data_IF_428805813491
#
_entry.id   IF_428805813491
#
_cell.length_a   1.000
_cell.length_b   1.000
_cell.length_c   1.000
_cell.angle_alpha   90.00
_cell.angle_beta   90.00
_cell.angle_gamma   90.00
#
_symmetry.space_group_name_H-M   'P 1'
#
loop_
_entity.id
_entity.type
_entity.pdbx_description
1 polymer ?
2 non-polymer ?
3 water ?
#
# COMPACT_ATOMS: atom_id res chain seq x y z
N UNK A 1 -21.57 3.75 20.27
CA UNK A 1 -20.41 4.65 20.15
C UNK A 1 -19.05 3.96 20.42
N UNK A 2 -19.06 2.62 20.56
CA UNK A 2 -17.87 1.82 20.80
C UNK A 2 -17.72 0.73 19.76
N UNK A 3 -16.47 0.35 19.48
CA UNK A 3 -16.11 -0.65 18.48
C UNK A 3 -15.53 -1.89 19.14
N UNK A 4 -15.92 -3.12 18.68
CA UNK A 4 -15.32 -4.35 19.20
C UNK A 4 -13.85 -4.40 18.78
N UNK A 5 -13.57 -3.96 17.54
CA UNK A 5 -12.25 -3.86 16.93
C UNK A 5 -12.35 -2.83 15.78
N UNK A 6 -11.20 -2.44 15.22
CA UNK A 6 -11.11 -1.48 14.13
C UNK A 6 -10.07 -1.95 13.13
N UNK A 7 -10.55 -2.50 12.01
CA UNK A 7 -9.71 -3.08 10.94
C UNK A 7 -10.03 -2.41 9.61
N UNK A 8 -8.98 -2.10 8.83
CA UNK A 8 -9.13 -1.44 7.53
C UNK A 8 -8.28 -2.04 6.45
N UNK A 9 -8.82 -2.04 5.22
CA UNK A 9 -8.08 -2.50 4.06
C UNK A 9 -7.99 -1.38 3.04
N UNK A 10 -6.76 -1.11 2.60
CA UNK A 10 -6.48 -0.04 1.65
C UNK A 10 -5.80 -0.58 0.39
N UNK A 11 -6.50 -0.47 -0.75
CA UNK A 11 -5.96 -0.93 -2.01
C UNK A 11 -5.73 0.26 -2.95
N UNK A 12 -4.51 0.37 -3.48
CA UNK A 12 -4.15 1.37 -4.46
C UNK A 12 -3.51 0.74 -5.70
N UNK A 13 -4.06 1.01 -6.89
CA UNK A 13 -3.50 0.52 -8.16
C UNK A 13 -3.00 1.67 -8.98
N UNK A 14 -1.68 1.67 -9.15
CA UNK A 14 -0.88 2.71 -9.73
C UNK A 14 -0.11 2.31 -10.99
N UNK A 15 0.04 1.00 -11.27
CA UNK A 15 0.88 0.57 -12.40
C UNK A 15 0.21 -0.50 -13.25
N UNK A 16 -0.67 -0.04 -14.15
CA UNK A 16 -1.41 -0.90 -15.06
C UNK A 16 -0.60 -1.34 -16.26
N UNK A 17 -0.67 -2.65 -16.51
CA UNK A 17 0.02 -3.34 -17.60
C UNK A 17 -0.63 -2.98 -18.95
N UNK A 18 -1.98 -2.92 -19.01
CA UNK A 18 -2.71 -2.68 -20.25
C UNK A 18 -3.70 -1.47 -20.26
N UNK A 19 -3.58 -0.57 -19.26
CA UNK A 19 -4.42 0.63 -19.10
C UNK A 19 -3.60 1.81 -18.59
N UNK A 20 -4.10 3.07 -18.64
CA UNK A 20 -3.28 4.20 -18.16
C UNK A 20 -2.81 4.12 -16.70
N UNK A 21 -1.51 4.35 -16.45
CA UNK A 21 -0.90 4.38 -15.10
C UNK A 21 -1.48 5.54 -14.31
N UNK A 22 -1.70 5.36 -12.97
CA UNK A 22 -2.26 6.42 -12.11
C UNK A 22 -1.24 6.86 -11.07
N UNK A 23 -1.21 8.18 -10.79
CA UNK A 23 -0.26 8.80 -9.85
C UNK A 23 -0.79 8.97 -8.42
N UNK A 24 -2.06 9.39 -8.29
CA UNK A 24 -2.64 9.65 -6.97
C UNK A 24 -2.69 8.48 -5.96
N UNK A 25 -3.11 7.21 -6.28
CA UNK A 25 -3.18 6.17 -5.25
C UNK A 25 -2.08 6.05 -4.19
N UNK A 26 -0.81 6.18 -4.56
CA UNK A 26 0.35 6.12 -3.66
C UNK A 26 0.28 7.08 -2.47
N UNK A 27 -0.08 8.32 -2.71
CA UNK A 27 -0.08 9.26 -1.59
C UNK A 27 -1.34 9.05 -0.77
N UNK A 28 -2.51 8.93 -1.46
CA UNK A 28 -3.81 8.71 -0.83
C UNK A 28 -3.77 7.49 0.07
N UNK A 29 -3.16 6.38 -0.38
CA UNK A 29 -3.06 5.18 0.45
C UNK A 29 -2.13 5.45 1.62
N UNK A 30 -0.90 5.92 1.36
CA UNK A 30 0.07 6.22 2.42
C UNK A 30 -0.56 7.15 3.47
N UNK A 31 -1.02 8.35 3.04
CA UNK A 31 -1.65 9.37 3.89
C UNK A 31 -2.89 8.90 4.65
N UNK A 32 -3.78 8.12 4.00
CA UNK A 32 -4.96 7.62 4.67
C UNK A 32 -4.61 6.52 5.70
N UNK A 33 -3.54 5.73 5.44
CA UNK A 33 -3.05 4.66 6.30
C UNK A 33 -2.65 5.21 7.65
N UNK A 34 -1.70 6.13 7.66
CA UNK A 34 -1.18 6.76 8.87
C UNK A 34 -2.27 7.48 9.64
N UNK A 35 -3.22 8.10 8.92
CA UNK A 35 -4.39 8.78 9.51
C UNK A 35 -5.31 7.79 10.22
N UNK A 36 -5.57 6.61 9.62
CA UNK A 36 -6.38 5.58 10.28
C UNK A 36 -5.60 4.92 11.42
N UNK A 37 -4.25 4.77 11.25
CA UNK A 37 -3.35 4.25 12.29
C UNK A 37 -3.48 5.16 13.51
N UNK A 38 -3.56 6.51 13.31
CA UNK A 38 -3.78 7.51 14.37
C UNK A 38 -5.12 7.25 15.07
N UNK A 39 -6.15 6.81 14.30
CA UNK A 39 -7.50 6.53 14.83
C UNK A 39 -7.61 5.13 15.46
N UNK A 40 -6.43 4.43 15.64
CA UNK A 40 -6.31 3.11 16.25
C UNK A 40 -6.98 2.02 15.41
N UNK A 41 -6.58 1.98 14.14
CA UNK A 41 -7.07 1.01 13.18
C UNK A 41 -5.91 0.08 12.81
N UNK A 42 -6.16 -1.24 12.76
CA UNK A 42 -5.16 -2.21 12.34
C UNK A 42 -5.26 -2.29 10.79
N UNK A 43 -4.62 -1.34 10.10
CA UNK A 43 -4.62 -1.19 8.64
C UNK A 43 -3.64 -2.12 7.94
N UNK A 44 -4.04 -2.68 6.79
CA UNK A 44 -3.24 -3.38 5.79
C UNK A 44 -3.32 -2.46 4.58
N UNK A 45 -2.16 -1.99 4.09
CA UNK A 45 -2.13 -1.07 2.95
C UNK A 45 -1.40 -1.74 1.78
N UNK A 46 -2.12 -2.09 0.70
CA UNK A 46 -1.56 -2.83 -0.46
C UNK A 46 -1.62 -2.08 -1.79
N UNK A 47 -0.49 -2.11 -2.52
CA UNK A 47 -0.28 -1.44 -3.82
C UNK A 47 -0.17 -2.42 -4.98
N UNK A 48 -0.57 -1.96 -6.19
CA UNK A 48 -0.49 -2.70 -7.45
C UNK A 48 -0.88 -4.20 -7.36
N UNK A 49 -2.14 -4.47 -6.96
CA UNK A 49 -2.70 -5.81 -6.81
C UNK A 49 -3.42 -6.32 -8.06
N UNK A 50 -3.18 -7.60 -8.42
CA UNK A 50 -3.81 -8.26 -9.59
C UNK A 50 -5.22 -8.69 -9.27
N UNK A 51 -5.88 -9.42 -10.21
CA UNK A 51 -7.25 -9.90 -10.01
C UNK A 51 -7.31 -10.79 -8.79
N UNK A 52 -6.63 -11.95 -8.85
CA UNK A 52 -6.60 -12.98 -7.82
C UNK A 52 -6.19 -12.44 -6.47
N UNK A 53 -5.25 -11.47 -6.46
CA UNK A 53 -4.74 -10.86 -5.23
C UNK A 53 -5.82 -10.04 -4.59
N UNK A 54 -6.48 -9.14 -5.37
CA UNK A 54 -7.57 -8.26 -4.94
C UNK A 54 -8.66 -9.04 -4.31
N UNK A 55 -9.08 -10.12 -5.01
CA UNK A 55 -10.12 -11.04 -4.56
C UNK A 55 -9.78 -11.66 -3.21
N UNK A 56 -8.53 -12.12 -3.02
CA UNK A 56 -8.04 -12.71 -1.77
C UNK A 56 -8.00 -11.71 -0.62
N UNK A 57 -7.58 -10.48 -0.91
CA UNK A 57 -7.49 -9.38 0.03
C UNK A 57 -8.84 -9.10 0.68
N UNK A 58 -9.83 -8.76 -0.18
CA UNK A 58 -11.22 -8.46 0.19
C UNK A 58 -11.81 -9.57 1.03
N UNK A 59 -11.77 -10.83 0.53
CA UNK A 59 -12.29 -11.97 1.28
C UNK A 59 -11.69 -12.02 2.69
N UNK A 60 -10.35 -11.87 2.81
CA UNK A 60 -9.63 -11.82 4.07
C UNK A 60 -10.05 -10.65 4.94
N UNK A 61 -10.36 -9.47 4.32
CA UNK A 61 -10.87 -8.32 5.06
C UNK A 61 -12.25 -8.66 5.58
N UNK A 62 -13.09 -9.26 4.72
CA UNK A 62 -14.46 -9.61 5.07
C UNK A 62 -14.58 -10.59 6.25
N UNK A 63 -13.56 -11.47 6.43
CA UNK A 63 -13.54 -12.47 7.49
C UNK A 63 -13.42 -11.84 8.87
N UNK A 64 -12.76 -10.68 8.95
CA UNK A 64 -12.56 -9.87 10.16
C UNK A 64 -13.83 -9.14 10.56
N UNK A 65 -14.80 -8.98 9.63
CA UNK A 65 -16.05 -8.26 9.88
C UNK A 65 -17.05 -8.94 10.84
N UNK A 66 -16.57 -9.39 12.02
CA UNK A 66 -17.39 -9.98 13.08
C UNK A 66 -18.39 -8.93 13.70
N UNK A 67 -19.22 -9.34 14.69
CA UNK A 67 -20.22 -8.46 15.34
C UNK A 67 -19.55 -7.26 16.02
N UNK A 68 -20.11 -6.06 15.79
CA UNK A 68 -19.65 -4.81 16.39
C UNK A 68 -18.28 -4.26 16.03
N UNK A 69 -17.57 -4.87 15.06
CA UNK A 69 -16.28 -4.31 14.64
C UNK A 69 -16.51 -3.15 13.65
N UNK A 70 -15.45 -2.35 13.39
CA UNK A 70 -15.51 -1.22 12.45
C UNK A 70 -14.60 -1.54 11.30
N UNK A 71 -15.19 -1.62 10.12
CA UNK A 71 -14.44 -1.95 8.92
C UNK A 71 -14.30 -0.77 8.01
N UNK A 72 -13.19 -0.68 7.28
CA UNK A 72 -13.00 0.41 6.31
C UNK A 72 -12.36 -0.16 5.10
N UNK A 73 -12.97 0.07 3.97
CA UNK A 73 -12.43 -0.47 2.75
C UNK A 73 -12.26 0.63 1.75
N UNK A 74 -10.99 0.95 1.47
CA UNK A 74 -10.65 1.99 0.51
C UNK A 74 -9.98 1.41 -0.69
N UNK A 75 -10.56 1.73 -1.86
CA UNK A 75 -9.99 1.33 -3.13
C UNK A 75 -9.74 2.57 -3.98
N UNK A 76 -8.51 2.75 -4.47
CA UNK A 76 -8.16 3.84 -5.38
C UNK A 76 -7.47 3.26 -6.62
N UNK A 77 -8.15 3.39 -7.76
CA UNK A 77 -7.67 2.88 -9.03
C UNK A 77 -8.67 3.07 -10.14
N UNK A 78 -8.54 2.29 -11.23
CA UNK A 78 -9.45 2.32 -12.36
C UNK A 78 -10.74 1.60 -12.00
N UNK A 79 -11.83 2.14 -12.52
CA UNK A 79 -13.17 1.63 -12.33
C UNK A 79 -13.81 1.36 -13.66
N UNK A 80 -14.90 0.59 -13.64
CA UNK A 80 -15.65 0.16 -14.80
C UNK A 80 -17.15 0.14 -14.40
N UNK A 81 -18.03 0.50 -15.34
CA UNK A 81 -19.49 0.56 -15.07
C UNK A 81 -20.34 -0.05 -16.18
N UNK A 82 -20.76 -1.32 -16.01
CA UNK A 82 -21.57 -2.01 -17.01
C UNK A 82 -22.87 -2.56 -16.46
N UNK A 83 -24.01 -2.09 -17.02
CA UNK A 83 -25.37 -2.48 -16.64
C UNK A 83 -25.70 -2.08 -15.20
N UNK A 84 -25.35 -0.85 -14.83
CA UNK A 84 -25.62 -0.33 -13.49
C UNK A 84 -24.69 -0.89 -12.41
N UNK A 85 -23.78 -1.80 -12.82
CA UNK A 85 -22.80 -2.41 -11.95
C UNK A 85 -21.51 -1.66 -12.09
N UNK A 86 -20.74 -1.57 -11.00
CA UNK A 86 -19.43 -0.96 -11.00
C UNK A 86 -18.39 -2.01 -10.60
N UNK A 87 -17.17 -1.85 -11.12
CA UNK A 87 -16.11 -2.81 -10.90
C UNK A 87 -14.85 -2.11 -10.56
N UNK A 88 -14.04 -2.77 -9.74
CA UNK A 88 -12.71 -2.31 -9.36
C UNK A 88 -11.77 -3.04 -10.34
N UNK A 89 -11.01 -2.28 -11.12
CA UNK A 89 -10.12 -2.84 -12.12
C UNK A 89 -8.74 -3.14 -11.52
N UNK A 90 -8.29 -4.41 -11.58
CA UNK A 90 -6.93 -4.74 -11.12
C UNK A 90 -5.88 -4.47 -12.22
N UNK A 91 -4.58 -4.57 -11.88
CA UNK A 91 -3.44 -4.27 -12.78
C UNK A 91 -3.21 -5.22 -13.98
N UNK A 92 -3.64 -6.49 -13.84
CA UNK A 92 -3.51 -7.58 -14.81
C UNK A 92 -4.63 -7.61 -15.86
N UNK A 93 -5.79 -7.00 -15.55
CA UNK A 93 -6.95 -6.97 -16.45
C UNK A 93 -6.59 -6.45 -17.85
N UNK A 94 -7.04 -7.10 -18.96
CA UNK A 94 -6.65 -6.57 -20.28
C UNK A 94 -7.62 -5.51 -20.82
N UNK A 95 -7.18 -4.76 -21.85
CA UNK A 95 -8.07 -3.79 -22.50
C UNK A 95 -8.67 -4.40 -23.76
N UNK A 96 -9.99 -4.25 -24.00
CA UNK A 96 -10.97 -3.50 -23.20
C UNK A 96 -11.30 -4.23 -21.90
N UNK A 97 -11.95 -3.53 -20.95
CA UNK A 97 -12.37 -4.12 -19.69
C UNK A 97 -13.38 -5.25 -19.92
N UNK A 98 -13.35 -6.25 -19.04
CA UNK A 98 -14.26 -7.40 -19.02
C UNK A 98 -14.50 -7.72 -17.55
N UNK A 99 -15.76 -7.93 -17.17
CA UNK A 99 -16.17 -8.18 -15.79
C UNK A 99 -15.49 -9.39 -15.15
N UNK A 100 -15.29 -10.49 -15.93
CA UNK A 100 -14.66 -11.73 -15.46
C UNK A 100 -13.27 -11.54 -14.87
N UNK A 101 -12.61 -10.44 -15.22
CA UNK A 101 -11.28 -10.04 -14.77
C UNK A 101 -11.37 -8.93 -13.70
N UNK A 102 -12.60 -8.51 -13.32
CA UNK A 102 -12.77 -7.40 -12.38
C UNK A 102 -13.62 -7.71 -11.15
N UNK A 103 -13.64 -6.79 -10.15
CA UNK A 103 -14.37 -7.03 -8.88
C UNK A 103 -15.65 -6.24 -8.76
N UNK A 104 -16.80 -6.92 -8.84
CA UNK A 104 -18.12 -6.29 -8.74
C UNK A 104 -18.40 -5.76 -7.35
N UNK A 105 -18.47 -4.40 -7.23
CA UNK A 105 -18.75 -3.61 -6.00
C UNK A 105 -20.02 -4.10 -5.32
N UNK A 106 -21.08 -4.28 -6.13
CA UNK A 106 -22.41 -4.77 -5.78
C UNK A 106 -22.35 -6.10 -5.03
N UNK A 107 -21.46 -7.00 -5.45
CA UNK A 107 -21.26 -8.28 -4.77
C UNK A 107 -20.64 -8.08 -3.39
N UNK A 108 -19.54 -7.27 -3.30
CA UNK A 108 -18.83 -6.93 -2.06
C UNK A 108 -19.81 -6.36 -1.02
N UNK A 109 -20.68 -5.46 -1.51
CA UNK A 109 -21.81 -4.87 -0.82
C UNK A 109 -22.77 -5.97 -0.31
N UNK A 110 -23.22 -6.91 -1.20
CA UNK A 110 -24.12 -8.03 -0.86
C UNK A 110 -23.57 -8.87 0.31
N UNK A 111 -22.27 -9.10 0.33
CA UNK A 111 -21.56 -9.84 1.37
C UNK A 111 -21.45 -9.00 2.66
N UNK A 112 -21.21 -7.69 2.52
CA UNK A 112 -21.10 -6.75 3.65
C UNK A 112 -22.46 -6.65 4.37
N UNK A 113 -23.58 -6.73 3.62
CA UNK A 113 -24.94 -6.67 4.18
C UNK A 113 -25.24 -7.85 5.12
N UNK A 114 -24.61 -9.00 4.86
CA UNK A 114 -24.72 -10.23 5.65
C UNK A 114 -23.88 -10.11 6.94
N UNK A 115 -23.52 -8.88 7.36
CA UNK A 115 -22.69 -8.70 8.54
C UNK A 115 -23.37 -8.09 9.75
N UNK A 116 -22.67 -8.13 10.92
CA UNK A 116 -23.19 -7.58 12.18
C UNK A 116 -22.26 -6.50 12.74
N UNK A 117 -21.44 -5.91 11.85
CA UNK A 117 -20.49 -4.83 12.16
C UNK A 117 -21.24 -3.58 12.59
N UNK A 118 -20.69 -2.88 13.59
CA UNK A 118 -21.26 -1.64 14.10
C UNK A 118 -21.09 -0.48 13.13
N UNK A 119 -20.12 -0.62 12.19
CA UNK A 119 -19.79 0.36 11.14
C UNK A 119 -19.00 -0.34 10.04
N UNK A 120 -19.24 0.02 8.79
CA UNK A 120 -18.53 -0.53 7.66
C UNK A 120 -18.48 0.56 6.61
N UNK A 121 -17.27 1.07 6.35
CA UNK A 121 -17.06 2.17 5.41
C UNK A 121 -16.53 1.63 4.09
N UNK A 122 -17.27 1.82 3.01
CA UNK A 122 -16.83 1.39 1.69
C UNK A 122 -16.52 2.63 0.82
N UNK A 123 -15.23 2.96 0.72
CA UNK A 123 -14.74 4.10 -0.06
C UNK A 123 -14.15 3.65 -1.37
N UNK A 124 -14.52 4.35 -2.44
CA UNK A 124 -14.05 4.08 -3.79
C UNK A 124 -13.65 5.38 -4.46
N UNK A 125 -12.40 5.46 -4.90
CA UNK A 125 -11.84 6.60 -5.61
C UNK A 125 -11.49 6.05 -6.98
N UNK A 126 -12.50 5.86 -7.82
CA UNK A 126 -12.43 5.24 -9.13
C UNK A 126 -12.16 6.21 -10.24
N UNK A 127 -11.54 5.74 -11.31
CA UNK A 127 -11.18 6.55 -12.46
C UNK A 127 -11.78 5.99 -13.72
N UNK A 128 -12.05 6.92 -14.66
CA UNK A 128 -12.49 6.69 -16.04
C UNK A 128 -13.76 5.86 -16.30
N UNK A 129 -14.74 5.86 -15.35
CA UNK A 129 -16.06 5.22 -15.49
C UNK A 129 -17.13 5.82 -14.58
N UNK A 146 -28.75 -4.94 11.28
CA UNK A 146 -28.13 -3.89 10.49
C UNK A 146 -26.61 -3.98 10.43
N UNK A 147 -26.04 -3.72 9.24
CA UNK A 147 -24.61 -3.78 8.96
C UNK A 147 -23.92 -2.41 8.99
N UNK A 148 -24.73 -1.34 9.02
CA UNK A 148 -24.30 0.08 9.08
C UNK A 148 -23.29 0.48 8.00
N UNK A 149 -23.54 0.03 6.76
CA UNK A 149 -22.70 0.32 5.60
C UNK A 149 -22.87 1.78 5.20
N UNK A 150 -21.73 2.45 5.05
CA UNK A 150 -21.61 3.83 4.61
C UNK A 150 -20.81 3.75 3.30
N UNK A 151 -21.52 3.83 2.18
CA UNK A 151 -20.89 3.72 0.88
C UNK A 151 -20.56 5.11 0.30
N UNK A 152 -19.27 5.36 0.10
CA UNK A 152 -18.74 6.60 -0.46
C UNK A 152 -18.12 6.31 -1.81
N UNK A 153 -18.75 6.78 -2.87
CA UNK A 153 -18.34 6.47 -4.25
C UNK A 153 -17.92 7.73 -5.03
N UNK A 154 -16.60 7.95 -5.15
CA UNK A 154 -16.02 9.10 -5.84
C UNK A 154 -15.63 8.73 -7.26
N UNK A 155 -15.73 9.70 -8.17
CA UNK A 155 -15.43 9.45 -9.58
C UNK A 155 -14.48 10.51 -10.22
N UNK A 156 -13.44 10.96 -9.48
CA UNK A 156 -12.51 12.00 -9.94
C UNK A 156 -11.03 11.69 -9.71
N UNK A 157 -10.27 11.47 -10.79
CA UNK A 157 -8.84 11.16 -10.62
C UNK A 157 -7.87 12.15 -11.32
N UNK A 158 -8.32 13.41 -11.45
CA UNK A 158 -7.55 14.51 -12.02
C UNK A 158 -6.92 15.35 -10.92
N UNK A 159 -6.07 14.69 -10.08
CA UNK A 159 -5.36 15.19 -8.90
C UNK A 159 -4.82 16.63 -8.96
N UNK A 167 4.57 20.87 -4.12
CA UNK A 167 4.36 19.66 -3.32
C UNK A 167 5.37 18.53 -3.65
N UNK A 168 5.52 18.22 -4.93
CA UNK A 168 6.41 17.17 -5.42
C UNK A 168 5.67 15.87 -5.74
N UNK A 169 4.64 15.55 -4.90
CA UNK A 169 3.82 14.33 -4.99
C UNK A 169 2.34 14.67 -5.08
N UNK A 170 1.61 13.93 -5.95
CA UNK A 170 0.19 14.12 -6.24
C UNK A 170 -0.76 13.50 -5.23
N UNK A 171 -1.72 14.31 -4.72
CA UNK A 171 -2.78 13.91 -3.80
C UNK A 171 -4.08 14.08 -4.57
N UNK A 172 -4.92 13.04 -4.56
CA UNK A 172 -6.21 13.02 -5.28
C UNK A 172 -7.24 13.97 -4.73
N UNK A 173 -8.22 14.39 -5.57
CA UNK A 173 -9.26 15.35 -5.14
C UNK A 173 -10.05 14.85 -3.91
N UNK A 174 -10.49 13.57 -3.91
CA UNK A 174 -11.25 13.02 -2.78
C UNK A 174 -10.46 13.05 -1.50
N UNK A 175 -9.21 12.53 -1.54
CA UNK A 175 -8.33 12.50 -0.37
C UNK A 175 -7.96 13.89 0.14
N UNK A 176 -7.69 14.85 -0.77
CA UNK A 176 -7.39 16.26 -0.48
C UNK A 176 -8.31 16.79 0.60
N UNK A 177 -9.64 16.48 0.49
CA UNK A 177 -10.68 16.91 1.44
C UNK A 177 -10.96 15.87 2.50
N UNK A 178 -10.89 14.59 2.14
CA UNK A 178 -11.15 13.52 3.08
C UNK A 178 -10.19 13.60 4.27
N UNK A 179 -8.89 13.83 4.01
CA UNK A 179 -7.88 13.93 5.05
C UNK A 179 -8.13 15.04 6.07
N UNK A 180 -8.56 16.23 5.61
CA UNK A 180 -8.83 17.37 6.49
C UNK A 180 -9.88 17.03 7.56
N UNK A 181 -10.96 16.37 7.14
CA UNK A 181 -12.11 16.03 7.97
C UNK A 181 -12.03 14.68 8.67
N UNK A 182 -11.22 13.75 8.16
CA UNK A 182 -11.09 12.39 8.71
C UNK A 182 -10.83 12.32 10.21
N UNK A 183 -10.17 13.33 10.79
CA UNK A 183 -9.86 13.27 12.22
C UNK A 183 -10.84 13.93 13.18
N UNK A 184 -11.95 14.46 12.64
CA UNK A 184 -13.01 15.10 13.43
C UNK A 184 -13.87 14.05 14.15
N UNK A 185 -14.37 14.38 15.38
CA UNK A 185 -15.28 13.51 16.12
C UNK A 185 -16.73 13.90 15.76
N UNK A 186 -17.11 13.53 14.53
CA UNK A 186 -18.43 13.74 13.97
C UNK A 186 -18.84 12.46 13.25
N UNK A 187 -20.16 12.22 13.12
CA UNK A 187 -20.73 11.03 12.48
C UNK A 187 -20.15 10.87 11.07
N UNK A 188 -19.74 9.64 10.69
CA UNK A 188 -19.13 9.38 9.37
C UNK A 188 -19.91 9.95 8.17
N UNK A 189 -21.24 9.84 8.22
CA UNK A 189 -22.14 10.32 7.17
C UNK A 189 -22.11 11.84 7.07
N UNK A 190 -21.95 12.51 8.22
CA UNK A 190 -21.87 13.96 8.35
C UNK A 190 -20.57 14.45 7.72
N UNK A 191 -19.46 13.74 7.98
CA UNK A 191 -18.17 14.08 7.41
C UNK A 191 -18.22 13.84 5.91
N UNK A 192 -18.76 12.67 5.50
CA UNK A 192 -18.88 12.32 4.08
C UNK A 192 -19.74 13.34 3.34
N UNK A 193 -20.79 13.88 4.00
CA UNK A 193 -21.59 14.93 3.42
C UNK A 193 -20.79 16.24 3.31
N UNK A 194 -19.96 16.56 4.33
CA UNK A 194 -19.14 17.78 4.33
C UNK A 194 -18.04 17.70 3.27
N UNK A 195 -17.43 16.53 3.09
CA UNK A 195 -16.38 16.29 2.08
C UNK A 195 -16.96 16.48 0.66
N UNK A 196 -18.25 16.11 0.47
CA UNK A 196 -19.01 16.20 -0.78
C UNK A 196 -19.33 17.65 -1.16
N UNK A 197 -19.57 18.48 -0.13
CA UNK A 197 -19.85 19.90 -0.24
C UNK A 197 -18.51 20.65 -0.46
N UNK A 198 -17.41 20.21 0.26
CA UNK A 198 -16.03 20.73 0.17
C UNK A 198 -15.56 20.61 -1.26
N UNK A 199 -15.88 19.46 -1.90
CA UNK A 199 -15.61 19.14 -3.29
C UNK A 199 -16.41 20.05 -4.19
N UNK A 200 -17.65 20.35 -3.78
CA UNK A 200 -18.56 21.28 -4.47
C UNK A 200 -18.09 22.73 -4.46
N UNK A 201 -17.20 23.10 -3.51
CA UNK A 201 -16.62 24.43 -3.42
C UNK A 201 -15.40 24.53 -4.35
N UNK A 202 -14.65 23.40 -4.52
CA UNK A 202 -13.50 23.28 -5.42
C UNK A 202 -13.97 23.37 -6.87
N UNK A 203 -13.17 23.99 -7.73
CA UNK A 203 -13.50 24.19 -9.14
C UNK A 203 -13.68 22.93 -9.99
N UNK A 204 -12.77 21.96 -9.84
CA UNK A 204 -12.83 20.70 -10.59
C UNK A 204 -14.00 19.82 -10.15
N UNK A 205 -14.24 19.73 -8.83
CA UNK A 205 -15.30 18.91 -8.25
C UNK A 205 -16.69 19.56 -8.14
N UNK A 206 -16.82 20.84 -8.54
CA UNK A 206 -18.12 21.50 -8.54
C UNK A 206 -18.84 21.25 -9.86
N UNK A 207 -18.06 21.26 -10.95
CA UNK A 207 -18.52 21.06 -12.31
C UNK A 207 -19.21 19.72 -12.49
N UNK A 208 -18.57 18.66 -11.98
CA UNK A 208 -19.10 17.29 -12.04
C UNK A 208 -19.33 16.78 -10.62
N UNK A 209 -20.47 16.09 -10.37
CA UNK A 209 -20.78 15.51 -9.07
C UNK A 209 -20.06 14.15 -8.86
N UNK A 210 -18.77 14.20 -8.49
CA UNK A 210 -18.02 12.98 -8.33
C UNK A 210 -18.45 12.12 -7.13
N UNK A 211 -18.77 12.73 -5.96
CA UNK A 211 -19.15 11.98 -4.75
C UNK A 211 -20.63 11.62 -4.61
N UNK A 212 -20.88 10.34 -4.32
CA UNK A 212 -22.20 9.77 -4.09
C UNK A 212 -22.09 8.95 -2.82
N UNK A 213 -22.99 9.22 -1.88
CA UNK A 213 -23.05 8.57 -0.57
C UNK A 213 -24.29 7.70 -0.47
N UNK A 214 -24.15 6.52 0.13
CA UNK A 214 -25.28 5.61 0.38
C UNK A 214 -25.12 5.12 1.81
N UNK A 215 -26.06 5.43 2.64
CA UNK A 215 -25.96 5.05 4.04
C UNK A 215 -27.17 4.30 4.54
N UNK A 216 -26.92 3.44 5.54
CA UNK A 216 -27.94 2.64 6.22
C UNK A 216 -27.67 2.71 7.73
N UNK A 217 -26.80 3.67 8.11
CA UNK A 217 -26.34 3.97 9.45
C UNK A 217 -27.45 4.58 10.34
N UNK A 218 -27.96 3.74 11.25
CA UNK A 218 -29.01 4.04 12.23
C UNK A 218 -28.50 4.67 13.54
N UNK A 219 -27.19 4.62 13.81
CA UNK A 219 -26.66 5.14 15.07
C UNK A 219 -25.46 6.08 14.93
N UNK A 220 -25.15 6.86 16.00
CA UNK A 220 -24.08 7.85 16.02
C UNK A 220 -22.71 7.19 16.10
N UNK A 221 -22.28 6.57 14.97
CA UNK A 221 -20.99 5.88 14.81
C UNK A 221 -19.99 6.76 14.05
N UNK A 222 -18.81 6.97 14.63
CA UNK A 222 -17.73 7.78 14.02
C UNK A 222 -16.44 6.98 13.84
N UNK A 223 -15.53 7.46 12.99
CA UNK A 223 -14.23 6.79 12.81
C UNK A 223 -13.33 7.03 14.01
N UNK A 224 -13.60 8.13 14.76
CA UNK A 224 -12.96 8.49 16.01
C UNK A 224 -13.96 7.92 17.03
N UNK A 225 -13.78 6.66 17.39
CA UNK A 225 -14.65 5.97 18.35
C UNK A 225 -13.77 4.98 19.11
N UNK A 226 -13.84 4.93 20.45
CA UNK A 226 -12.94 4.03 21.19
C UNK A 226 -13.31 2.54 21.12
N UNK A 227 -12.33 1.67 21.44
CA UNK A 227 -12.43 0.22 21.47
C UNK A 227 -12.31 -0.24 22.93
N UNK A 228 -13.21 -1.13 23.38
CA UNK A 228 -13.20 -1.66 24.75
C UNK A 228 -13.83 -3.04 24.80
N UNK A 236 -9.94 -10.37 23.01
CA UNK A 236 -10.26 -9.89 21.66
C UNK A 236 -9.15 -9.05 21.04
N UNK A 237 -8.14 -8.62 21.86
CA UNK A 237 -6.98 -7.87 21.39
C UNK A 237 -5.87 -8.80 20.84
N UNK A 238 -6.29 -10.05 20.51
CA UNK A 238 -5.50 -11.14 19.92
C UNK A 238 -5.23 -10.75 18.45
N UNK A 239 -6.20 -10.06 17.81
CA UNK A 239 -6.15 -9.57 16.43
C UNK A 239 -5.09 -8.48 16.27
N UNK A 240 -4.76 -7.76 17.37
CA UNK A 240 -3.72 -6.73 17.41
C UNK A 240 -2.32 -7.39 17.28
N UNK A 241 -2.17 -8.59 17.88
CA UNK A 241 -0.94 -9.37 17.85
C UNK A 241 -0.69 -10.01 16.47
N UNK A 242 -1.79 -10.34 15.75
CA UNK A 242 -1.80 -10.91 14.40
C UNK A 242 -1.39 -9.86 13.37
N UNK A 243 -1.74 -8.57 13.61
CA UNK A 243 -1.39 -7.42 12.77
C UNK A 243 0.11 -7.17 12.85
N UNK A 244 0.66 -7.15 14.10
CA UNK A 244 2.08 -6.91 14.42
C UNK A 244 2.97 -7.92 13.72
N UNK A 245 2.54 -9.20 13.72
CA UNK A 245 3.14 -10.37 13.09
C UNK A 245 3.17 -10.17 11.57
N UNK A 246 2.10 -9.57 11.01
CA UNK A 246 1.93 -9.29 9.58
C UNK A 246 2.76 -8.10 9.06
N UNK A 247 3.38 -7.30 9.96
CA UNK A 247 4.14 -6.09 9.61
C UNK A 247 5.52 -6.04 10.23
N UNK A 248 6.11 -7.22 10.46
CA UNK A 248 7.45 -7.38 11.01
C UNK A 248 8.50 -7.19 9.88
N UNK A 249 9.37 -6.19 10.06
CA UNK A 249 10.41 -5.81 9.09
C UNK A 249 11.76 -6.45 9.48
N UNK A 250 12.57 -6.98 8.53
CA UNK A 250 13.85 -7.62 8.93
C UNK A 250 14.84 -6.65 9.56
N UNK A 251 15.56 -7.13 10.61
CA UNK A 251 16.56 -6.38 11.36
C UNK A 251 17.76 -6.02 10.48
N UNK A 252 18.25 -4.79 10.68
CA UNK A 252 19.38 -4.18 9.96
C UNK A 252 20.63 -5.07 10.06
N UNK A 253 21.08 -5.59 8.91
CA UNK A 253 22.22 -6.50 8.91
C UNK A 253 23.53 -5.98 8.31
N UNK A 254 24.65 -6.48 8.84
CA UNK A 254 25.97 -6.12 8.35
C UNK A 254 26.69 -7.32 7.75
N UNK A 255 27.34 -7.13 6.59
CA UNK A 255 28.07 -8.21 5.92
C UNK A 255 29.53 -7.85 5.77
N UNK A 256 30.43 -8.72 6.26
CA UNK A 256 31.89 -8.54 6.14
C UNK A 256 32.38 -9.28 4.92
N UNK A 257 33.17 -8.60 4.09
CA UNK A 257 33.71 -9.17 2.87
C UNK A 257 35.19 -9.53 3.01
N UNK A 258 35.65 -10.53 2.23
CA UNK A 258 37.03 -11.03 2.22
C UNK A 258 38.09 -9.92 2.14
N UNK A 259 37.88 -8.94 1.24
CA UNK A 259 38.77 -7.79 1.02
C UNK A 259 38.87 -6.84 2.22
N UNK A 260 37.90 -6.92 3.13
CA UNK A 260 37.89 -6.13 4.35
C UNK A 260 36.69 -5.23 4.54
N UNK A 261 36.14 -4.71 3.41
CA UNK A 261 35.00 -3.79 3.33
C UNK A 261 33.78 -4.38 4.00
N UNK A 262 33.20 -3.65 4.98
CA UNK A 262 31.99 -4.09 5.68
C UNK A 262 30.77 -3.27 5.21
N UNK A 263 29.68 -3.96 4.81
CA UNK A 263 28.44 -3.36 4.27
C UNK A 263 27.30 -3.38 5.28
N UNK A 264 26.43 -2.35 5.24
CA UNK A 264 25.24 -2.24 6.07
C UNK A 264 24.01 -2.51 5.21
N UNK A 265 23.09 -3.36 5.69
CA UNK A 265 21.86 -3.64 4.97
C UNK A 265 20.70 -3.20 5.80
N UNK A 266 20.06 -2.12 5.37
CA UNK A 266 18.94 -1.52 6.07
C UNK A 266 17.60 -1.78 5.42
N UNK A 267 16.51 -1.57 6.19
CA UNK A 267 15.16 -1.82 5.69
C UNK A 267 14.18 -0.79 6.16
N UNK A 268 13.20 -0.45 5.32
CA UNK A 268 12.14 0.50 5.68
C UNK A 268 10.83 0.03 5.11
N UNK A 269 9.74 0.27 5.81
CA UNK A 269 8.41 -0.10 5.33
C UNK A 269 7.73 1.12 4.72
N UNK A 270 7.10 0.88 3.59
CA UNK A 270 6.36 1.93 2.92
C UNK A 270 4.83 1.58 2.97
N UNK A 271 4.47 0.36 2.51
CA UNK A 271 3.12 -0.19 2.49
C UNK A 271 3.22 -1.63 2.99
N UNK A 272 2.08 -2.35 3.13
CA UNK A 272 2.10 -3.73 3.61
C UNK A 272 2.84 -4.66 2.69
N UNK A 273 2.82 -4.35 1.40
CA UNK A 273 3.47 -5.14 0.38
C UNK A 273 4.71 -4.46 -0.23
N UNK A 274 5.10 -3.26 0.29
CA UNK A 274 6.19 -2.43 -0.27
C UNK A 274 7.28 -2.16 0.76
N UNK A 275 8.46 -2.69 0.52
CA UNK A 275 9.62 -2.49 1.39
C UNK A 275 10.78 -1.87 0.59
N UNK A 276 11.46 -0.88 1.21
CA UNK A 276 12.66 -0.23 0.68
C UNK A 276 13.88 -0.91 1.31
N UNK A 277 14.84 -1.26 0.47
CA UNK A 277 16.10 -1.86 0.87
C UNK A 277 17.21 -0.85 0.64
N UNK A 278 18.08 -0.64 1.64
CA UNK A 278 19.24 0.23 1.45
C UNK A 278 20.56 -0.40 1.81
N UNK A 279 21.59 -0.06 1.00
CA UNK A 279 22.98 -0.53 1.17
C UNK A 279 23.92 0.65 1.40
N UNK A 280 24.62 0.64 2.53
CA UNK A 280 25.66 1.62 2.86
C UNK A 280 27.00 0.92 3.20
N UNK A 281 28.07 1.69 3.15
CA UNK A 281 29.42 1.22 3.43
C UNK A 281 29.82 1.74 4.80
N UNK A 282 30.06 0.82 5.74
CA UNK A 282 30.47 1.21 7.09
C UNK A 282 32.00 1.42 7.17
N UNK A 283 32.76 0.46 6.62
CA UNK A 283 34.22 0.51 6.62
C UNK A 283 34.77 0.33 5.23
N UNK A 284 35.79 1.14 4.91
CA UNK A 284 36.51 1.09 3.65
C UNK A 284 38.01 1.29 3.93
N UNK A 285 38.87 0.29 3.62
CA UNK A 285 40.31 0.49 3.87
C UNK A 285 40.96 1.55 2.95
N UNK A 286 42.12 2.19 3.31
CA UNK A 286 42.71 3.23 2.44
C UNK A 286 43.02 2.80 1.00
N UNK A 287 43.09 1.48 0.74
CA UNK A 287 43.34 0.89 -0.57
C UNK A 287 42.18 1.13 -1.56
N UNK A 288 40.93 0.90 -1.09
CA UNK A 288 39.71 1.04 -1.91
C UNK A 288 39.36 2.52 -2.18
N UNK A 289 39.50 2.95 -3.45
CA UNK A 289 39.21 4.32 -3.88
C UNK A 289 37.76 4.49 -4.34
N UNK A 290 37.11 3.40 -4.77
CA UNK A 290 35.72 3.40 -5.24
C UNK A 290 35.09 2.02 -5.11
N UNK A 291 33.96 1.96 -4.36
CA UNK A 291 33.11 0.77 -4.15
C UNK A 291 31.73 1.17 -3.71
N UNK A 292 30.75 0.28 -3.94
CA UNK A 292 29.34 0.39 -3.56
C UNK A 292 28.65 -0.96 -3.71
N UNK A 293 27.97 -1.40 -2.66
CA UNK A 293 27.28 -2.69 -2.65
C UNK A 293 25.93 -2.61 -3.37
N UNK A 294 25.81 -3.38 -4.46
CA UNK A 294 24.62 -3.48 -5.29
C UNK A 294 23.82 -4.71 -4.85
N UNK A 295 22.48 -4.60 -4.85
CA UNK A 295 21.61 -5.73 -4.52
C UNK A 295 20.98 -6.28 -5.79
N UNK A 296 21.10 -7.61 -5.99
CA UNK A 296 20.61 -8.28 -7.19
C UNK A 296 20.05 -9.69 -6.92
N UNK A 297 19.66 -10.40 -8.00
CA UNK A 297 19.13 -11.76 -8.01
C UNK A 297 17.99 -12.01 -7.02
N UNK A 298 17.01 -11.11 -7.01
CA UNK A 298 15.83 -11.24 -6.18
C UNK A 298 14.94 -12.32 -6.83
N UNK A 299 14.10 -13.08 -6.08
CA UNK A 299 13.27 -14.11 -6.73
C UNK A 299 12.38 -13.61 -7.88
N UNK A 300 12.21 -14.47 -8.93
CA UNK A 300 11.45 -14.22 -10.17
C UNK A 300 9.99 -13.73 -10.00
N UNK A 301 9.26 -14.25 -8.97
CA UNK A 301 7.86 -13.92 -8.65
C UNK A 301 7.58 -12.43 -8.55
N UNK A 302 8.51 -11.66 -7.95
CA UNK A 302 8.45 -10.19 -7.85
C UNK A 302 9.16 -9.62 -9.11
N UNK A 303 8.41 -8.87 -9.91
CA UNK A 303 8.88 -8.26 -11.15
C UNK A 303 9.68 -6.98 -10.90
N UNK A 304 10.91 -7.13 -10.37
CA UNK A 304 11.82 -5.99 -10.15
C UNK A 304 12.86 -5.98 -11.26
N UNK A 305 12.86 -4.94 -12.10
CA UNK A 305 13.84 -4.84 -13.19
C UNK A 305 15.09 -4.13 -12.70
N UNK A 306 16.28 -4.78 -12.80
CA UNK A 306 17.53 -4.14 -12.35
C UNK A 306 17.77 -2.68 -12.80
N UNK A 307 17.09 -2.25 -13.89
CA UNK A 307 17.15 -0.90 -14.47
C UNK A 307 16.53 0.16 -13.52
N UNK A 308 15.79 -0.29 -12.47
CA UNK A 308 15.13 0.61 -11.50
C UNK A 308 15.56 0.39 -10.03
N UNK A 309 16.62 -0.41 -9.82
CA UNK A 309 17.18 -0.74 -8.51
C UNK A 309 18.57 -0.13 -8.34
N UNK A 310 19.08 -0.10 -7.09
CA UNK A 310 20.37 0.47 -6.69
C UNK A 310 20.51 1.91 -7.19
N UNK A 311 19.57 2.74 -6.80
CA UNK A 311 19.52 4.14 -7.21
C UNK A 311 20.23 5.05 -6.20
N UNK A 312 20.58 6.27 -6.64
CA UNK A 312 21.24 7.28 -5.84
C UNK A 312 20.45 7.75 -4.63
N UNK A 313 19.13 8.01 -4.83
CA UNK A 313 18.19 8.47 -3.80
C UNK A 313 16.94 7.56 -3.81
N UNK A 314 16.18 7.48 -2.69
CA UNK A 314 15.00 6.60 -2.69
C UNK A 314 13.84 7.07 -3.58
N UNK A 315 13.80 8.39 -3.93
CA UNK A 315 12.75 9.00 -4.78
C UNK A 315 12.80 8.47 -6.22
N UNK A 316 13.97 7.99 -6.64
CA UNK A 316 14.20 7.48 -7.99
C UNK A 316 13.45 6.19 -8.31
N UNK A 317 13.03 5.42 -7.27
CA UNK A 317 12.35 4.14 -7.43
C UNK A 317 10.94 4.19 -8.07
N UNK A 318 10.00 4.98 -7.56
CA UNK A 318 10.10 5.88 -6.42
C UNK A 318 9.14 5.61 -5.28
N UNK A 319 9.71 5.60 -4.09
CA UNK A 319 9.03 5.43 -2.83
C UNK A 319 8.39 6.76 -2.44
N UNK A 320 7.39 6.69 -1.53
CA UNK A 320 6.75 7.88 -0.94
C UNK A 320 7.79 8.42 0.04
N UNK A 321 8.59 7.50 0.64
CA UNK A 321 9.69 7.77 1.57
C UNK A 321 10.77 8.64 0.92
N UNK A 322 10.98 9.81 1.54
CA UNK A 322 11.89 10.88 1.13
C UNK A 322 13.28 10.67 1.71
N UNK A 323 14.32 11.10 0.97
CA UNK A 323 15.75 11.04 1.31
C UNK A 323 16.05 11.36 2.77
N UNK A 324 15.29 12.29 3.39
CA UNK A 324 15.46 12.71 4.79
C UNK A 324 15.18 11.62 5.85
N UNK A 325 14.16 10.73 5.67
CA UNK A 325 13.87 9.68 6.67
C UNK A 325 14.71 8.38 6.54
N UNK A 326 15.60 8.32 5.51
CA UNK A 326 16.51 7.20 5.22
C UNK A 326 17.92 7.75 5.15
N UNK A 327 18.98 7.00 5.53
CA UNK A 327 20.33 7.61 5.50
C UNK A 327 20.90 7.91 4.12
N UNK A 328 21.57 9.06 3.99
CA UNK A 328 22.19 9.47 2.73
C UNK A 328 23.40 8.55 2.36
N UNK A 329 23.93 8.66 1.12
CA UNK A 329 25.07 7.88 0.58
C UNK A 329 24.81 6.36 0.43
N UNK A 330 23.54 5.98 0.43
CA UNK A 330 23.13 4.59 0.24
C UNK A 330 22.69 4.35 -1.22
N UNK A 331 22.36 3.10 -1.53
CA UNK A 331 21.82 2.68 -2.81
C UNK A 331 20.50 2.06 -2.41
N UNK A 332 19.43 2.48 -3.09
CA UNK A 332 18.04 2.08 -2.79
C UNK A 332 17.40 1.19 -3.84
N UNK A 333 16.63 0.18 -3.37
CA UNK A 333 15.88 -0.81 -4.16
C UNK A 333 14.55 -1.01 -3.43
N UNK A 334 13.43 -0.88 -4.15
CA UNK A 334 12.06 -0.99 -3.64
C UNK A 334 11.43 -2.31 -4.07
N UNK A 335 10.96 -3.07 -3.08
CA UNK A 335 10.34 -4.35 -3.32
C UNK A 335 8.84 -4.14 -3.28
N UNK A 336 8.34 -3.67 -4.41
CA UNK A 336 6.96 -3.25 -4.70
C UNK A 336 5.89 -4.30 -4.41
N UNK A 337 6.10 -5.55 -4.86
CA UNK A 337 5.14 -6.64 -4.75
C UNK A 337 5.65 -7.73 -3.82
N UNK A 338 5.18 -7.76 -2.57
CA UNK A 338 5.60 -8.71 -1.52
C UNK A 338 4.61 -9.86 -1.32
N UNK A 339 3.35 -9.66 -1.71
CA UNK A 339 2.27 -10.65 -1.60
C UNK A 339 2.54 -11.86 -2.52
N UNK A 340 3.54 -11.73 -3.42
CA UNK A 340 3.99 -12.74 -4.40
C UNK A 340 5.11 -13.62 -3.84
N UNK A 341 5.61 -13.27 -2.64
CA UNK A 341 6.69 -14.00 -1.99
C UNK A 341 6.14 -15.31 -1.43
N UNK A 342 6.36 -16.40 -2.21
CA UNK A 342 5.98 -17.77 -1.89
C UNK A 342 7.09 -18.40 -1.08
N UNK A 343 8.35 -18.04 -1.37
CA UNK A 343 9.52 -18.58 -0.68
C UNK A 343 10.32 -17.48 -0.02
N UNK A 344 11.04 -17.83 1.06
CA UNK A 344 11.88 -16.93 1.86
C UNK A 344 12.71 -16.02 0.93
N UNK A 345 12.82 -14.74 1.28
CA UNK A 345 13.53 -13.77 0.46
C UNK A 345 15.02 -14.02 0.43
N UNK A 346 15.53 -14.38 -0.76
CA UNK A 346 16.93 -14.66 -1.04
C UNK A 346 17.40 -13.73 -2.18
N UNK A 347 18.50 -13.00 -1.94
CA UNK A 347 19.10 -12.07 -2.90
C UNK A 347 20.63 -12.04 -2.73
N UNK A 348 21.36 -11.68 -3.79
CA UNK A 348 22.82 -11.58 -3.76
C UNK A 348 23.25 -10.10 -3.75
N UNK A 349 24.36 -9.80 -3.06
CA UNK A 349 24.95 -8.47 -2.93
C UNK A 349 26.36 -8.48 -3.54
N UNK A 350 26.66 -7.54 -4.46
CA UNK A 350 27.98 -7.45 -5.09
C UNK A 350 28.76 -6.19 -4.71
N UNK A 351 30.10 -6.31 -4.54
CA UNK A 351 30.97 -5.20 -4.12
C UNK A 351 31.34 -4.14 -5.15
N UNK A 352 31.71 -4.56 -6.38
CA UNK A 352 32.14 -3.68 -7.49
C UNK A 352 33.23 -2.67 -7.10
N UNK A 353 34.35 -3.18 -6.56
CA UNK A 353 35.47 -2.37 -6.08
C UNK A 353 36.67 -2.30 -7.02
N UNK A 354 37.16 -1.08 -7.27
CA UNK A 354 38.30 -0.81 -8.15
C UNK A 354 39.10 0.38 -7.62
N UNK A 355 40.42 0.19 -7.49
CA UNK A 355 41.38 1.21 -7.09
C UNK A 355 42.14 1.62 -8.34
N UNK A 356 42.37 2.93 -8.54
CA UNK A 356 43.03 3.50 -9.72
C UNK A 356 44.38 2.88 -10.11
N UNK A 357 45.03 2.20 -9.15
CA UNK A 357 46.29 1.50 -9.36
C UNK A 357 46.14 0.38 -10.37
N UNK A 358 45.10 -0.48 -10.18
CA UNK A 358 44.80 -1.58 -11.09
C UNK A 358 43.74 -1.16 -12.10
N UNK A 359 43.90 -1.58 -13.36
CA UNK A 359 42.99 -1.22 -14.46
C UNK A 359 41.63 -1.93 -14.52
N UNK A 360 41.54 -3.16 -13.98
CA UNK A 360 40.30 -3.94 -14.03
C UNK A 360 39.46 -3.93 -12.76
N UNK A 361 38.12 -3.86 -12.92
CA UNK A 361 37.14 -3.86 -11.83
C UNK A 361 36.89 -5.31 -11.37
N UNK A 362 36.98 -5.55 -10.05
CA UNK A 362 36.77 -6.88 -9.45
C UNK A 362 35.44 -6.96 -8.73
N UNK A 363 34.90 -8.20 -8.57
CA UNK A 363 33.62 -8.44 -7.91
C UNK A 363 33.63 -9.67 -6.98
N UNK A 364 32.94 -9.54 -5.84
CA UNK A 364 32.76 -10.58 -4.81
C UNK A 364 31.29 -10.54 -4.38
N UNK A 365 30.65 -11.71 -4.28
CA UNK A 365 29.23 -11.78 -3.95
C UNK A 365 28.81 -12.83 -2.93
N UNK A 366 27.81 -12.49 -2.09
CA UNK A 366 27.25 -13.39 -1.09
C UNK A 366 25.72 -13.36 -0.99
N UNK A 367 25.11 -14.50 -0.67
CA UNK A 367 23.66 -14.74 -0.57
C UNK A 367 23.12 -14.37 0.82
N UNK A 368 21.95 -13.70 0.87
CA UNK A 368 21.30 -13.26 2.11
C UNK A 368 19.85 -13.77 2.19
N UNK A 369 19.39 -14.19 3.39
CA UNK A 369 18.02 -14.64 3.63
C UNK A 369 17.35 -13.71 4.62
N UNK A 370 16.38 -12.96 4.12
CA UNK A 370 15.60 -11.98 4.87
C UNK A 370 14.29 -12.54 5.46
N UNK A 371 13.98 -13.78 5.07
CA UNK A 371 12.80 -14.51 5.50
C UNK A 371 11.59 -14.06 4.72
N UNK A 372 10.42 -13.99 5.39
CA UNK A 372 9.15 -13.55 4.79
C UNK A 372 8.77 -12.14 5.37
N UNK A 373 9.23 -11.03 4.75
CA UNK A 373 8.98 -9.71 5.37
C UNK A 373 7.59 -9.14 5.15
N UNK A 374 7.12 -8.33 6.13
CA UNK A 374 5.83 -7.64 6.05
C UNK A 374 4.69 -8.61 5.70
N UNK A 375 3.80 -8.24 4.76
CA UNK A 375 2.67 -9.06 4.32
C UNK A 375 3.08 -10.41 3.71
N UNK A 376 4.36 -10.56 3.32
CA UNK A 376 4.89 -11.78 2.73
C UNK A 376 4.89 -12.96 3.70
N UNK A 377 4.84 -12.66 5.02
CA UNK A 377 4.81 -13.67 6.07
C UNK A 377 3.60 -14.57 5.85
N UNK A 378 2.40 -13.98 5.81
CA UNK A 378 1.20 -14.74 5.49
C UNK A 378 1.11 -14.85 3.95
N UNK A 379 1.21 -16.09 3.41
CA UNK A 379 1.18 -16.32 1.97
C UNK A 379 -0.19 -15.95 1.45
N UNK A 380 -0.25 -15.09 0.41
CA UNK A 380 -1.50 -14.59 -0.18
C UNK A 380 -2.37 -15.72 -0.75
N UNK A 381 -1.75 -16.90 -0.97
CA UNK A 381 -2.40 -18.10 -1.47
C UNK A 381 -3.08 -18.91 -0.34
N UNK A 382 -4.40 -19.29 -0.45
CA UNK A 382 -5.30 -19.11 -1.61
C UNK A 382 -6.79 -19.47 -1.31
N UNK A 383 -7.73 -18.75 -1.99
CA UNK A 383 -9.18 -18.98 -1.95
C UNK A 383 -9.94 -18.31 -3.11
#
# INVERSE_FOLDING_TARGET
MLAKDKVALLIGNMNYREHPKLKAPLVDVYELTNLLRQLDFKVVSLLDLTEYEMRNAVDEFLLLLDKGVYGLLYYAGHGYENFGNSFMVPVDAPNPYRSENCLCVQNILKLMQEKETGLNVFLLDMCRKRNDYDDTIPILDALKVTANIVFGYATCQGAEAFEIQHSGLANGIFMKFLKDRLLEDKKITVLLDEVAEDMGKCHLTKGKQALEIRSSLSEKRALTDPIQGTEYSAESLVRNLQWAKAHELPESMCLKFDCGVQIQLGFAAEFSNVMIIYTSIVYKPPEIIMCDAYVTDFPLDLDIDPKDANKGTPEETGSYLVSKDLPKHCLYTRLSSLQKLKEHLVFTVCLSYQYSGLEDTVEDKQEVNVGKPLIAKLDMHRHHHHHH
#
